data_IF_800764711632
#
_entry.id   IF_800764711632
#
_cell.length_a   1.000
_cell.length_b   1.000
_cell.length_c   1.000
_cell.angle_alpha   90.00
_cell.angle_beta   90.00
_cell.angle_gamma   90.00
#
_symmetry.space_group_name_H-M   'P 1'
#
loop_
_entity.id
_entity.type
_entity.pdbx_description
1 polymer ?
#
# COMPACT_ATOMS: atom_id res chain seq x y z
N UNK A 1 -8.60 -40.30 45.21
CA UNK A 1 -7.28 -40.65 44.54
C UNK A 1 -7.36 -40.23 43.18
N UNK A 2 -6.40 -38.66 42.88
CA UNK A 2 -6.21 -38.00 41.68
C UNK A 2 -4.84 -38.45 41.03
N UNK A 3 -5.44 -39.45 39.94
CA UNK A 3 -4.19 -40.12 39.18
C UNK A 3 -3.78 -39.43 38.24
N UNK A 4 -2.50 -38.61 38.42
CA UNK A 4 -1.22 -37.27 37.60
C UNK A 4 -1.03 -38.28 36.66
N UNK A 5 -1.82 -38.45 35.05
CA UNK A 5 -1.25 -39.32 34.17
C UNK A 5 -0.21 -38.16 33.53
N UNK A 6 1.43 -38.45 33.21
CA UNK A 6 2.14 -37.73 32.85
C UNK A 6 1.61 -36.48 31.72
N UNK A 7 2.15 -35.13 32.21
CA UNK A 7 1.96 -34.35 30.95
C UNK A 7 3.06 -34.22 30.39
N UNK A 8 2.93 -34.30 28.73
CA UNK A 8 4.23 -33.86 28.01
C UNK A 8 4.28 -33.01 27.98
N UNK A 9 6.01 -32.44 27.92
CA UNK A 9 6.79 -30.96 28.29
C UNK A 9 7.66 -30.99 27.15
N UNK A 10 8.19 -32.03 26.53
CA UNK A 10 8.95 -32.03 25.27
C UNK A 10 8.68 -32.69 24.13
N UNK A 11 8.51 -31.77 23.30
CA UNK A 11 8.11 -32.81 21.71
C UNK A 11 9.34 -32.60 20.44
N UNK A 12 10.32 -33.15 20.19
CA UNK A 12 11.69 -33.58 19.70
C UNK A 12 11.04 -33.61 17.88
N UNK A 13 10.14 -33.83 17.23
CA UNK A 13 9.45 -34.69 16.35
C UNK A 13 8.30 -33.14 15.70
N UNK A 14 9.02 -32.77 14.35
CA UNK A 14 7.68 -32.50 13.73
C UNK A 14 7.19 -33.10 12.91
N UNK A 15 5.69 -32.96 13.06
CA UNK A 15 4.43 -33.46 11.83
C UNK A 15 4.40 -32.63 11.12
N UNK A 16 3.07 -33.17 9.98
CA UNK A 16 2.52 -31.85 9.02
C UNK A 16 2.01 -31.08 9.73
N UNK A 17 2.16 -29.71 9.78
CA UNK A 17 1.38 -28.43 10.31
C UNK A 17 0.33 -28.58 10.59
N UNK A 18 -0.75 -28.86 10.30
CA UNK A 18 -2.04 -28.90 10.37
C UNK A 18 -2.60 -29.63 11.07
N UNK A 19 -1.95 -30.57 12.11
CA UNK A 19 -2.39 -31.22 13.73
C UNK A 19 -1.21 -31.13 14.68
N UNK A 20 -0.28 -30.86 14.25
CA UNK A 20 1.02 -30.51 15.07
C UNK A 20 0.70 -28.88 16.13
N UNK A 21 0.59 -29.30 17.22
CA UNK A 21 0.81 -28.55 18.44
C UNK A 21 2.41 -28.43 19.15
N UNK A 22 3.37 -28.09 18.57
CA UNK A 22 4.30 -27.61 19.41
C UNK A 22 4.24 -27.28 21.41
N UNK A 23 4.90 -28.02 21.53
CA UNK A 23 5.27 -28.28 23.22
C UNK A 23 6.52 -28.39 23.75
N UNK A 24 6.88 -27.46 24.30
CA UNK A 24 8.48 -27.08 24.14
C UNK A 24 8.47 -26.27 25.89
N UNK A 25 8.87 -27.09 26.95
CA UNK A 25 8.80 -26.41 28.08
C UNK A 25 9.91 -25.74 27.73
N UNK A 26 11.33 -25.67 26.99
CA UNK A 26 12.22 -24.74 26.16
C UNK A 26 11.94 -23.61 26.34
N UNK A 27 11.27 -24.02 25.02
CA UNK A 27 10.51 -22.57 24.36
C UNK A 27 9.68 -21.81 25.40
N UNK A 28 8.52 -22.45 25.76
CA UNK A 28 7.94 -21.69 26.84
C UNK A 28 9.09 -20.82 28.47
N UNK A 29 9.52 -21.55 28.90
CA UNK A 29 10.80 -21.22 29.87
C UNK A 29 11.37 -19.85 29.02
N UNK A 30 12.54 -20.43 28.08
CA UNK A 30 12.68 -19.18 26.97
C UNK A 30 12.09 -17.79 27.13
N UNK A 31 10.43 -17.74 26.86
CA UNK A 31 9.52 -16.84 26.43
C UNK A 31 9.34 -16.01 27.86
N UNK A 32 9.02 -17.02 28.85
CA UNK A 32 9.01 -16.29 29.91
C UNK A 32 10.15 -16.02 30.73
N UNK A 33 11.00 -15.85 30.64
CA UNK A 33 12.53 -15.52 31.19
C UNK A 33 13.05 -14.55 29.98
N UNK A 34 13.00 -14.43 28.77
CA UNK A 34 13.26 -13.53 27.96
C UNK A 34 14.80 -13.85 27.81
N UNK A 35 15.01 -15.09 28.32
CA UNK A 35 16.67 -15.63 27.51
C UNK A 35 16.79 -16.67 27.06
N UNK A 36 17.90 -17.51 26.37
CA UNK A 36 17.77 -18.70 25.39
C UNK A 36 17.94 -19.76 27.04
N UNK A 37 16.65 -20.52 26.85
CA UNK A 37 16.73 -21.61 27.95
C UNK A 37 16.81 -22.79 27.60
N UNK A 38 17.83 -23.73 27.65
CA UNK A 38 18.14 -25.04 26.96
C UNK A 38 17.83 -25.60 27.89
N UNK A 39 16.58 -27.28 27.92
CA UNK A 39 16.49 -28.03 28.57
C UNK A 39 17.35 -29.39 28.33
N UNK A 40 18.91 -29.97 28.55
CA UNK A 40 19.25 -31.25 28.10
C UNK A 40 18.67 -32.50 29.41
N UNK A 41 17.98 -33.18 28.58
CA UNK A 41 17.25 -34.46 29.55
C UNK A 41 18.18 -35.28 29.61
N UNK A 42 19.23 -35.31 29.44
CA UNK A 42 20.24 -36.10 29.84
C UNK A 42 20.85 -36.54 30.85
N UNK A 43 20.87 -37.90 31.97
CA UNK A 43 21.52 -37.36 32.97
C UNK A 43 23.10 -37.34 33.26
N UNK A 44 23.72 -37.78 31.93
CA UNK A 44 25.09 -37.10 31.61
C UNK A 44 25.40 -35.77 30.88
N UNK A 45 24.56 -34.74 31.26
CA UNK A 45 24.58 -33.57 30.84
C UNK A 45 25.87 -33.10 31.86
N UNK A 46 26.34 -32.64 31.31
CA UNK A 46 27.77 -31.45 32.53
C UNK A 46 27.34 -30.02 32.16
N UNK A 47 27.38 -29.86 33.60
CA UNK A 47 27.34 -28.20 34.21
C UNK A 47 28.38 -27.35 33.63
N UNK A 48 27.68 -27.02 31.98
CA UNK A 48 28.66 -25.59 31.94
C UNK A 48 29.25 -24.83 32.18
N UNK A 49 29.60 -24.32 33.18
CA UNK A 49 30.17 -23.12 33.90
C UNK A 49 31.04 -22.12 32.78
N UNK A 50 30.40 -21.48 31.88
CA UNK A 50 30.89 -20.46 30.90
C UNK A 50 30.04 -19.49 31.93
N UNK A 51 31.34 -18.10 32.06
CA UNK A 51 30.58 -16.83 32.49
C UNK A 51 29.71 -16.52 32.05
N UNK A 52 29.10 -16.75 30.15
CA UNK A 52 28.18 -16.11 29.64
C UNK A 52 26.87 -17.21 29.93
N UNK A 53 26.73 -18.98 30.24
CA UNK A 53 25.60 -19.44 30.26
C UNK A 53 25.86 -19.84 32.15
N UNK A 54 24.93 -19.87 32.51
CA UNK A 54 24.29 -19.99 34.00
C UNK A 54 23.38 -21.76 33.67
N UNK A 55 23.99 -22.48 34.46
CA UNK A 55 23.40 -24.32 34.02
C UNK A 55 23.03 -24.56 35.47
N UNK A 56 22.38 -25.46 35.49
CA UNK A 56 21.83 -26.04 36.86
C UNK A 56 21.12 -27.13 36.29
N UNK A 57 21.27 -28.53 37.60
CA UNK A 57 20.97 -30.33 36.97
C UNK A 57 19.38 -29.93 37.50
N UNK A 58 18.66 -30.51 37.19
CA UNK A 58 17.28 -30.88 37.23
C UNK A 58 17.62 -31.89 37.95
N UNK A 59 17.11 -32.53 39.04
CA UNK A 59 17.38 -33.72 40.17
C UNK A 59 15.77 -34.31 40.04
N UNK A 60 15.92 -35.47 40.72
CA UNK A 60 14.85 -36.64 41.29
C UNK A 60 14.22 -36.00 42.16
N UNK A 61 13.33 -36.84 42.64
CA UNK A 61 13.22 -37.31 44.04
C UNK A 61 13.92 -38.33 44.69
N UNK A 62 14.92 -38.90 44.51
CA UNK A 62 16.13 -39.14 44.86
C UNK A 62 17.56 -38.46 45.02
N UNK A 63 17.62 -37.29 44.59
CA UNK A 63 18.61 -36.62 43.92
C UNK A 63 19.37 -36.76 43.27
N UNK A 64 19.02 -37.86 42.54
CA UNK A 64 20.17 -38.50 41.10
C UNK A 64 19.17 -36.76 39.85
N UNK A 65 20.53 -36.73 39.03
CA UNK A 65 20.53 -35.95 37.80
C UNK A 65 19.73 -36.69 36.94
N UNK A 66 18.76 -35.81 36.41
CA UNK A 66 18.07 -36.40 35.29
C UNK A 66 17.61 -35.35 34.21
N UNK A 67 18.31 -34.36 33.92
CA UNK A 67 19.09 -33.35 33.18
C UNK A 67 19.45 -32.31 33.33
N UNK A 68 20.19 -31.31 32.60
CA UNK A 68 20.38 -29.84 33.36
C UNK A 68 19.73 -29.08 32.32
N UNK A 69 19.41 -27.81 32.90
CA UNK A 69 18.95 -26.44 32.39
C UNK A 69 19.97 -25.42 32.08
N UNK A 70 20.54 -25.18 30.54
CA UNK A 70 21.01 -23.93 30.80
C UNK A 70 20.75 -22.66 29.57
N UNK A 71 20.92 -21.76 30.72
CA UNK A 71 20.82 -20.41 30.96
C UNK A 71 21.58 -19.15 30.40
N UNK A 72 21.16 -18.95 28.74
CA UNK A 72 22.57 -18.05 28.25
C UNK A 72 22.06 -16.61 28.88
N UNK A 73 23.22 -16.01 29.72
CA UNK A 73 22.84 -14.66 30.02
C UNK A 73 23.04 -13.78 29.06
N UNK A 74 21.91 -12.61 28.95
CA UNK A 74 21.96 -11.71 28.48
C UNK A 74 23.07 -10.92 28.24
N UNK A 75 23.69 -10.49 26.65
CA UNK A 75 25.02 -9.81 27.18
C UNK A 75 24.70 -8.27 27.18
N UNK A 76 25.48 -7.80 27.81
CA UNK A 76 24.92 -6.20 27.91
C UNK A 76 24.67 -5.95 26.87
N UNK A 77 25.79 -5.96 25.61
CA UNK A 77 25.53 -5.69 24.21
C UNK A 77 24.09 -6.05 23.44
N UNK A 78 24.04 -7.68 23.69
CA UNK A 78 22.12 -7.28 23.51
C UNK A 78 20.93 -6.47 23.74
N UNK A 79 21.53 -5.86 25.44
CA UNK A 79 20.34 -5.37 26.03
C UNK A 79 20.52 -4.24 25.75
N UNK A 80 21.58 -3.43 25.43
CA UNK A 80 21.73 -1.88 24.84
C UNK A 80 21.48 -2.16 23.26
N UNK A 81 21.37 -3.35 22.33
CA UNK A 81 20.71 -2.76 20.93
C UNK A 81 19.57 -3.19 21.18
N UNK A 82 18.96 -3.82 22.15
CA UNK A 82 17.44 -3.70 22.41
C UNK A 82 16.82 -2.82 22.89
N UNK A 83 17.59 -1.53 23.33
CA UNK A 83 16.73 -0.39 24.40
C UNK A 83 17.75 0.66 23.16
N UNK A 84 18.43 0.55 22.54
CA UNK A 84 18.15 1.49 21.01
C UNK A 84 17.09 1.14 20.10
N UNK A 85 16.98 0.14 20.15
CA UNK A 85 15.61 -0.08 19.18
C UNK A 85 14.37 0.43 19.68
N UNK A 86 14.33 0.08 20.93
CA UNK A 86 13.36 0.59 21.63
C UNK A 86 13.55 2.11 21.65
N UNK A 87 14.12 3.00 22.20
CA UNK A 87 14.55 4.17 21.97
C UNK A 87 14.05 4.93 20.52
N UNK A 88 14.77 4.33 19.42
CA UNK A 88 14.35 4.33 18.12
C UNK A 88 12.95 4.34 17.66
N UNK A 89 12.52 3.33 18.10
CA UNK A 89 10.85 3.00 17.98
C UNK A 89 10.06 4.04 18.62
N UNK A 90 10.05 5.01 19.80
CA UNK A 90 9.71 5.72 20.45
C UNK A 90 10.23 7.09 19.96
N UNK A 91 10.82 7.20 19.50
CA UNK A 91 11.49 8.61 18.30
C UNK A 91 10.84 8.58 17.42
N UNK A 92 11.28 7.35 16.79
CA UNK A 92 9.80 7.67 15.60
C UNK A 92 8.55 7.73 15.11
N UNK A 93 7.97 7.11 16.72
CA UNK A 93 6.36 7.36 16.98
C UNK A 93 6.22 8.84 17.25
N UNK A 94 7.10 9.45 18.21
CA UNK A 94 7.13 11.08 18.41
C UNK A 94 7.01 11.76 17.22
N UNK A 95 8.36 11.29 16.31
CA UNK A 95 8.17 12.25 15.45
C UNK A 95 7.13 12.33 13.90
N UNK A 96 6.51 11.32 13.79
CA UNK A 96 5.08 10.74 13.44
C UNK A 96 3.81 11.70 13.77
N UNK A 97 4.29 11.68 14.79
CA UNK A 97 2.83 11.97 15.68
C UNK A 97 3.33 14.05 15.56
N UNK A 98 4.42 14.24 15.90
CA UNK A 98 4.76 15.65 15.35
C UNK A 98 4.20 16.52 14.06
N UNK A 99 4.78 15.41 13.25
CA UNK A 99 4.60 15.52 11.94
C UNK A 99 2.81 15.80 11.55
N UNK A 100 2.01 14.84 12.01
CA UNK A 100 0.96 14.62 12.04
C UNK A 100 0.05 16.08 12.84
N UNK A 101 0.89 16.52 13.85
CA UNK A 101 0.19 17.80 14.72
C UNK A 101 0.35 18.53 13.76
N UNK A 102 1.91 19.00 13.10
CA UNK A 102 2.00 19.82 12.18
C UNK A 102 1.18 20.13 11.13
N UNK A 103 0.75 18.70 10.78
CA UNK A 103 -0.29 18.99 9.65
C UNK A 103 -2.01 19.63 9.41
N UNK A 104 -2.06 19.21 11.15
CA UNK A 104 -3.39 20.42 11.52
C UNK A 104 -3.29 21.93 11.67
N UNK A 105 -2.16 22.12 12.22
CA UNK A 105 -2.05 23.51 12.17
C UNK A 105 -1.67 24.07 10.24
N UNK A 106 -1.07 22.95 9.47
CA UNK A 106 -0.86 23.53 7.96
C UNK A 106 -2.29 23.37 7.49
N UNK A 107 -2.99 22.75 8.15
CA UNK A 107 -4.55 22.42 7.26
C UNK A 107 -5.13 23.66 7.16
N UNK A 108 -4.95 24.29 8.61
CA UNK A 108 -5.88 25.95 8.67
C UNK A 108 -5.19 26.66 8.04
N UNK A 109 -4.33 27.27 7.72
CA UNK A 109 -3.55 28.01 6.73
C UNK A 109 -3.59 27.40 4.94
N UNK A 110 -3.50 26.13 5.00
CA UNK A 110 -3.89 25.99 3.64
C UNK A 110 -5.64 26.09 3.29
N UNK A 111 -6.36 25.91 4.31
CA UNK A 111 -7.51 26.04 3.93
C UNK A 111 -8.33 27.34 3.62
N UNK A 112 -7.52 28.80 4.25
CA UNK A 112 -8.07 29.70 4.64
C UNK A 112 -7.04 30.56 3.10
N UNK A 113 -6.16 29.83 2.20
CA UNK A 113 -5.96 30.65 0.91
C UNK A 113 -7.15 30.77 -0.22
N UNK A 114 -7.08 31.22 -1.31
CA UNK A 114 -7.63 32.03 -2.16
C UNK A 114 -7.87 30.75 -3.64
N UNK A 115 -6.40 30.02 -3.87
CA UNK A 115 -6.12 29.78 -5.13
C UNK A 115 -6.00 28.54 -4.54
N UNK A 116 -6.75 27.65 -5.78
CA UNK A 116 -7.20 26.30 -5.48
C UNK A 116 -5.95 25.15 -6.16
N UNK A 117 -5.13 25.76 -6.83
CA UNK A 117 -4.06 24.96 -7.62
C UNK A 117 -3.39 25.30 -6.10
N UNK A 118 -3.04 26.19 -5.66
CA UNK A 118 -1.88 26.05 -4.11
C UNK A 118 -2.06 25.94 -3.11
N UNK A 119 -3.76 25.63 -3.00
CA UNK A 119 -4.30 24.39 -1.89
C UNK A 119 -4.26 22.67 -2.19
N UNK A 120 -4.09 22.19 -3.96
CA UNK A 120 -3.65 21.16 -3.97
C UNK A 120 -2.44 20.68 -3.94
N UNK A 121 -1.53 21.94 -4.60
CA UNK A 121 -0.18 21.37 -4.22
C UNK A 121 0.72 21.40 -2.66
N UNK A 122 0.19 22.10 -2.05
CA UNK A 122 0.61 22.04 -0.61
C UNK A 122 -0.10 20.59 0.16
N UNK A 123 -1.53 20.32 -0.16
CA UNK A 123 -1.66 19.14 0.36
C UNK A 123 -1.15 18.15 -0.03
N UNK A 124 -0.31 17.93 -1.19
CA UNK A 124 -0.03 16.92 -2.04
C UNK A 124 1.42 16.76 -1.51
N UNK A 125 1.75 18.05 -1.47
CA UNK A 125 3.22 17.98 -0.85
C UNK A 125 3.29 17.31 0.82
N UNK A 126 2.48 17.72 1.79
CA UNK A 126 2.30 17.42 2.92
C UNK A 126 2.20 15.45 2.25
N UNK A 127 1.47 15.66 1.89
CA UNK A 127 1.45 13.83 2.05
C UNK A 127 2.39 13.02 1.25
N UNK A 128 3.14 13.66 0.20
CA UNK A 128 4.30 13.19 -0.42
C UNK A 128 5.44 13.04 0.79
N UNK A 129 5.44 14.35 1.30
CA UNK A 129 6.66 13.90 2.61
C UNK A 129 6.30 13.30 3.57
N UNK A 130 4.52 13.01 3.86
CA UNK A 130 4.35 11.77 5.23
C UNK A 130 4.45 10.73 4.53
N UNK A 131 4.48 10.67 3.28
CA UNK A 131 4.86 8.88 2.73
C UNK A 131 6.29 8.82 2.82
N UNK A 132 6.88 9.55 2.88
CA UNK A 132 8.81 9.68 2.36
C UNK A 132 8.99 9.11 4.21
N UNK A 133 8.93 9.79 5.05
CA UNK A 133 8.29 9.69 6.31
C UNK A 133 8.30 8.43 7.11
N UNK A 134 7.56 8.04 6.29
CA UNK A 134 6.95 6.84 7.11
C UNK A 134 7.88 5.31 6.16
N UNK A 135 8.29 5.88 4.96
CA UNK A 135 9.42 4.81 4.91
C UNK A 135 10.52 4.66 5.49
N UNK A 136 11.25 5.99 5.63
CA UNK A 136 12.19 6.62 6.13
C UNK A 136 12.34 5.78 7.96
N UNK A 137 11.30 5.54 8.63
CA UNK A 137 10.91 4.85 9.50
C UNK A 137 10.61 3.86 9.42
N UNK A 138 10.85 3.00 8.26
CA UNK A 138 10.17 1.66 8.14
C UNK A 138 9.04 1.15 8.60
N UNK A 139 8.18 2.45 9.05
CA UNK A 139 6.39 2.04 9.29
C UNK A 139 5.83 0.92 7.76
N UNK A 140 5.23 0.41 8.63
CA UNK A 140 4.84 -0.21 9.89
C UNK A 140 5.68 -1.71 10.20
N UNK A 141 6.65 -1.93 9.59
CA UNK A 141 7.35 -3.19 10.08
C UNK A 141 8.34 -2.86 11.16
N UNK A 142 8.53 -1.68 12.06
CA UNK A 142 9.35 -1.48 13.26
C UNK A 142 8.12 -1.62 14.14
N UNK A 143 6.87 -1.81 13.97
CA UNK A 143 5.74 -2.17 15.14
C UNK A 143 5.38 -3.29 14.98
N UNK A 144 4.71 -4.00 13.93
CA UNK A 144 3.74 -4.76 13.47
C UNK A 144 4.82 -6.26 13.21
N UNK A 145 5.33 -7.36 13.50
CA UNK A 145 5.76 -8.75 13.06
C UNK A 145 4.59 -9.38 12.56
N UNK A 146 4.29 -9.34 11.09
CA UNK A 146 3.43 -10.24 10.41
C UNK A 146 3.70 -10.35 8.95
N UNK A 147 3.37 -11.63 8.43
CA UNK A 147 3.77 -12.07 7.11
C UNK A 147 3.52 -11.03 6.34
N UNK A 148 2.61 -10.40 6.52
CA UNK A 148 1.57 -9.13 5.39
C UNK A 148 2.78 -8.00 5.60
N UNK A 149 3.78 -8.64 6.25
CA UNK A 149 4.93 -7.27 6.01
C UNK A 149 6.58 -7.34 6.02
N UNK A 150 6.35 -9.17 5.32
CA UNK A 150 7.50 -9.09 5.17
C UNK A 150 8.10 -9.03 3.34
N UNK A 151 9.20 -8.96 3.23
CA UNK A 151 9.83 -8.41 2.02
C UNK A 151 9.91 -9.54 0.62
N UNK A 152 9.51 -10.82 1.49
CA UNK A 152 9.31 -12.34 0.65
C UNK A 152 8.24 -12.18 -0.26
N UNK A 153 7.35 -11.59 0.15
CA UNK A 153 5.97 -11.64 -0.98
C UNK A 153 5.81 -10.94 -2.24
N UNK A 154 7.41 -10.22 -2.60
CA UNK A 154 7.47 -9.46 -3.53
C UNK A 154 8.77 -9.45 -4.02
N UNK A 155 8.84 -10.25 -5.39
CA UNK A 155 10.28 -10.41 -5.76
C UNK A 155 11.08 -9.10 -6.39
N UNK A 156 10.35 -7.70 -6.64
CA UNK A 156 10.44 -6.69 -7.09
C UNK A 156 10.47 -5.56 -5.73
N UNK A 157 11.36 -4.83 -5.78
CA UNK A 157 11.15 -3.28 -5.21
C UNK A 157 10.28 -2.09 -5.88
N UNK A 158 8.89 -2.27 -5.39
CA UNK A 158 8.27 -1.31 -6.31
C UNK A 158 8.71 0.04 -5.86
N UNK A 159 8.83 1.13 -6.72
CA UNK A 159 9.27 2.35 -7.07
C UNK A 159 10.91 2.40 -6.42
N UNK A 160 11.93 1.78 -6.47
CA UNK A 160 12.83 2.56 -5.79
C UNK A 160 12.53 1.89 -4.68
N UNK A 161 11.80 0.69 -3.69
CA UNK A 161 11.51 0.84 -2.25
C UNK A 161 10.69 1.16 -1.92
N UNK A 162 9.62 1.99 -2.21
CA UNK A 162 8.65 2.76 -1.64
C UNK A 162 7.37 1.77 -1.38
N UNK A 163 7.75 0.52 -1.77
CA UNK A 163 6.26 -0.26 -1.11
C UNK A 163 7.31 -1.25 -1.55
N UNK A 164 7.53 -2.09 -0.30
CA UNK A 164 8.62 -3.61 -0.36
C UNK A 164 7.27 -4.65 0.21
N UNK A 165 6.19 -4.43 0.73
CA UNK A 165 5.17 -5.40 1.69
C UNK A 165 3.85 -4.94 0.82
N UNK A 166 2.75 -6.19 0.97
CA UNK A 166 1.78 -5.66 0.51
C UNK A 166 0.64 -4.69 1.42
N UNK A 167 0.98 -4.17 2.87
CA UNK A 167 0.81 -3.28 3.43
C UNK A 167 1.49 -1.94 3.38
N UNK A 168 2.46 -2.02 3.22
CA UNK A 168 3.58 -0.85 2.43
C UNK A 168 2.81 -0.54 1.29
N UNK A 169 2.40 -0.99 0.24
CA UNK A 169 1.90 -0.69 -0.97
C UNK A 169 0.52 -0.25 -0.33
N UNK A 170 -0.40 -1.08 -0.23
CA UNK A 170 -1.67 -0.39 0.61
C UNK A 170 -1.73 1.23 1.41
N UNK A 171 -0.61 1.33 1.95
CA UNK A 171 -0.70 2.80 2.44
C UNK A 171 0.04 3.86 1.70
N UNK A 172 0.62 3.54 0.59
CA UNK A 172 1.55 4.58 -0.62
C UNK A 172 -0.06 4.53 -1.43
N UNK A 173 -0.76 3.41 -1.97
CA UNK A 173 -1.92 3.73 -2.58
C UNK A 173 -3.18 4.14 -2.05
N UNK A 174 -3.30 4.56 -0.36
CA UNK A 174 -4.09 5.01 -0.05
C UNK A 174 -3.64 6.32 0.29
N UNK A 175 -2.66 6.92 0.41
CA UNK A 175 -2.00 8.76 0.09
C UNK A 175 -2.14 8.71 -1.23
N UNK A 176 -2.02 7.93 -2.17
CA UNK A 176 -2.40 8.70 -3.56
C UNK A 176 -3.88 8.48 -4.24
N UNK A 177 -4.73 7.91 -3.20
CA UNK A 177 -6.21 7.83 -3.69
C UNK A 177 -6.55 9.38 -2.95
N UNK A 178 -5.96 9.61 -1.68
CA UNK A 178 -6.37 11.38 -1.25
C UNK A 178 -5.73 12.57 -2.03
N UNK A 179 -4.60 12.11 -2.43
CA UNK A 179 -4.19 13.40 -3.79
C UNK A 179 -4.91 13.31 -4.58
N UNK A 180 -5.48 12.41 -5.16
CA UNK A 180 -5.99 11.86 -6.69
C UNK A 180 -7.59 12.43 -6.34
N UNK A 181 -8.11 12.02 -5.36
CA UNK A 181 -9.68 12.69 -4.84
C UNK A 181 -9.25 14.50 -4.11
N UNK A 182 -8.82 14.70 -3.64
CA UNK A 182 -8.04 15.70 -3.74
C UNK A 182 -8.20 16.76 -4.98
N UNK A 183 -7.51 16.13 -5.98
CA UNK A 183 -7.56 16.74 -7.40
C UNK A 183 -8.58 16.74 -8.03
N UNK A 184 -9.26 15.68 -7.68
CA UNK A 184 -10.68 15.64 -8.71
C UNK A 184 -12.15 16.50 -8.29
N UNK A 185 -11.89 16.47 -6.47
CA UNK A 185 -12.80 17.91 -6.08
C UNK A 185 -12.57 19.00 -6.39
N UNK A 186 -11.09 19.70 -6.49
CA UNK A 186 -10.63 20.93 -7.01
C UNK A 186 -11.17 20.74 -8.45
N UNK A 187 -11.03 19.94 -9.11
CA UNK A 187 -11.18 20.76 -10.44
C UNK A 187 -13.02 20.18 -10.87
N UNK A 188 -13.81 19.72 -9.86
CA UNK A 188 -15.10 19.97 -10.36
C UNK A 188 -15.41 21.33 -9.66
N UNK A 189 -14.33 21.71 -8.59
CA UNK A 189 -15.20 23.00 -8.11
C UNK A 189 -14.27 24.16 -9.01
N UNK A 190 -13.50 24.05 -10.16
CA UNK A 190 -12.89 25.15 -11.12
C UNK A 190 -13.76 24.76 -12.07
N UNK A 191 -14.06 23.77 -12.99
CA UNK A 191 -15.30 23.53 -13.26
C UNK A 191 -16.42 24.50 -13.22
N UNK A 192 -16.88 24.45 -12.09
CA UNK A 192 -18.53 25.49 -11.45
C UNK A 192 -17.97 27.45 -11.60
N UNK A 193 -16.65 27.24 -11.06
CA UNK A 193 -15.99 28.67 -10.50
C UNK A 193 -16.50 28.87 -11.94
N UNK A 194 -16.84 30.63 -12.28
CA UNK A 194 -16.84 31.53 -13.35
C UNK A 194 -16.30 32.54 -13.48
N UNK A 195 -15.38 32.27 -14.70
CA UNK A 195 -14.18 32.72 -15.06
C UNK A 195 -13.96 33.68 -15.58
N UNK A 196 -14.23 34.62 -16.11
CA UNK A 196 -13.78 36.42 -17.29
C UNK A 196 -13.46 35.16 -18.36
N UNK A 197 -14.16 35.22 -19.40
CA UNK A 197 -13.77 34.72 -20.77
C UNK A 197 -12.58 35.49 -21.30
N UNK A 198 -11.00 35.28 -20.98
CA UNK A 198 -10.25 35.27 -21.70
C UNK A 198 -9.98 34.47 -22.45
N UNK A 199 -9.36 34.49 -23.75
CA UNK A 199 -9.71 33.60 -25.09
C UNK A 199 -7.87 33.41 -25.15
N UNK A 200 -7.66 32.04 -24.34
CA UNK A 200 -6.30 31.50 -24.10
C UNK A 200 -6.09 30.40 -24.98
N UNK A 201 -6.28 30.64 -26.27
CA UNK A 201 -6.21 29.15 -27.19
C UNK A 201 -5.16 28.25 -26.86
N UNK A 202 -3.73 29.60 -26.70
CA UNK A 202 -2.29 28.79 -26.98
C UNK A 202 -2.58 28.04 -25.64
N UNK A 203 -3.17 28.70 -24.85
CA UNK A 203 -2.83 27.78 -23.03
C UNK A 203 -3.93 26.37 -23.38
N UNK A 204 -4.75 26.59 -24.12
CA UNK A 204 -5.55 25.58 -24.61
C UNK A 204 -4.77 24.00 -24.85
N UNK A 205 -4.03 24.80 -26.13
CA UNK A 205 -3.49 23.73 -27.07
C UNK A 205 -2.10 22.74 -26.30
N UNK A 206 -1.48 24.22 -25.52
CA UNK A 206 -0.25 23.35 -24.44
C UNK A 206 -0.84 22.65 -23.61
N UNK A 207 -1.95 22.80 -22.75
CA UNK A 207 -2.38 21.97 -21.77
C UNK A 207 -3.10 20.52 -22.07
N UNK A 208 -3.71 20.60 -23.32
CA UNK A 208 -4.30 19.23 -23.94
C UNK A 208 -3.11 18.77 -24.71
N UNK A 209 -1.76 18.98 -25.37
CA UNK A 209 -0.75 18.27 -25.40
C UNK A 209 -0.28 17.52 -24.06
N UNK A 210 0.04 18.03 -23.22
CA UNK A 210 0.55 17.63 -21.82
C UNK A 210 -0.18 16.89 -21.39
N UNK A 211 -1.43 17.40 -21.09
CA UNK A 211 -2.31 15.71 -20.49
C UNK A 211 -2.38 15.06 -21.23
N UNK A 212 -2.91 14.77 -22.64
CA UNK A 212 -2.68 14.36 -23.52
C UNK A 212 -1.43 12.88 -22.93
N UNK A 213 -0.66 13.54 -23.35
CA UNK A 213 0.55 12.82 -22.58
C UNK A 213 1.13 12.48 -21.31
N UNK A 214 0.13 13.13 -20.73
CA UNK A 214 0.72 12.64 -19.05
C UNK A 214 -0.96 11.22 -18.81
N UNK A 215 -1.69 11.45 -19.88
CA UNK A 215 -2.64 10.25 -19.50
C UNK A 215 -2.11 9.20 -20.16
N UNK A 216 -1.85 9.21 -21.14
CA UNK A 216 -0.68 7.84 -21.93
C UNK A 216 0.30 7.61 -21.32
N UNK A 217 0.86 8.32 -20.23
CA UNK A 217 2.11 7.74 -19.33
C UNK A 217 0.92 7.07 -18.32
N UNK A 218 -0.44 7.85 -17.80
CA UNK A 218 -0.72 7.10 -16.28
C UNK A 218 -1.10 5.85 -17.00
N UNK A 219 -2.04 5.96 -17.79
CA UNK A 219 -1.85 4.30 -18.81
C UNK A 219 -1.30 2.93 -18.94
N UNK A 220 0.00 3.47 -19.39
CA UNK A 220 1.26 2.66 -19.25
C UNK A 220 1.76 2.36 -17.42
N UNK A 221 1.75 3.31 -16.90
CA UNK A 221 1.88 3.28 -15.22
C UNK A 221 0.77 2.46 -14.54
N UNK A 222 -0.82 2.41 -14.99
CA UNK A 222 -1.25 1.65 -14.08
C UNK A 222 -1.12 0.25 -14.70
N UNK A 223 -1.11 -0.52 -16.06
CA UNK A 223 -0.50 -1.47 -16.63
C UNK A 223 0.63 -2.18 -16.22
N UNK A 224 2.24 -1.29 -16.00
CA UNK A 224 3.15 -1.64 -15.15
C UNK A 224 2.95 -1.98 -13.85
N UNK A 225 1.99 -1.43 -13.09
CA UNK A 225 1.78 -1.13 -11.81
C UNK A 225 1.04 -2.34 -11.08
N UNK A 226 -0.55 -3.02 -12.24
CA UNK A 226 -0.82 -4.33 -12.04
C UNK A 226 -0.30 -4.99 -12.33
N UNK A 227 1.01 -5.29 -13.25
CA UNK A 227 1.76 -6.51 -13.80
C UNK A 227 2.21 -7.22 -12.65
N UNK A 228 3.38 -6.13 -12.46
CA UNK A 228 4.18 -5.84 -10.89
C UNK A 228 3.57 -6.41 -9.62
N UNK A 229 2.30 -6.00 -9.35
CA UNK A 229 1.61 -6.54 -8.29
C UNK A 229 0.97 -7.93 -8.19
N UNK A 230 0.35 -8.47 -9.42
CA UNK A 230 0.13 -9.89 -9.50
C UNK A 230 0.81 -10.45 -10.33
N UNK A 231 1.44 -10.28 -11.18
CA UNK A 231 2.54 -11.62 -11.78
C UNK A 231 3.62 -11.76 -10.94
N UNK A 232 4.51 -10.44 -10.34
CA UNK A 232 5.78 -10.49 -10.04
C UNK A 232 5.83 -10.82 -8.73
N UNK A 233 4.53 -11.26 -8.05
CA UNK A 233 4.10 -11.42 -6.15
C UNK A 233 4.40 -12.98 -6.05
N UNK A 234 4.73 -13.69 -5.50
CA UNK A 234 4.85 -14.84 -4.93
C UNK A 234 3.37 -15.57 -4.30
N UNK A 235 2.47 -14.74 -3.69
CA UNK A 235 0.77 -15.00 -4.10
C UNK A 235 0.70 -15.16 -5.37
N UNK A 236 -0.14 -16.38 -5.77
CA UNK A 236 -0.84 -17.34 -6.78
C UNK A 236 -1.97 -16.38 -7.05
N UNK A 237 -2.06 -15.35 -7.12
CA UNK A 237 -3.16 -14.57 -7.80
C UNK A 237 -4.25 -15.41 -8.09
N UNK A 238 -3.82 -16.92 -8.99
CA UNK A 238 -4.71 -17.06 -10.46
C UNK A 238 -4.87 -19.00 -9.81
N UNK A 239 -4.15 -19.34 -9.61
CA UNK A 239 -4.11 -20.91 -9.02
C UNK A 239 -4.37 -21.55 -8.01
N UNK A 240 -5.42 -20.87 -6.90
CA UNK A 240 -6.00 -21.33 -6.02
C UNK A 240 -7.66 -20.75 -6.03
N UNK A 241 -8.56 -21.33 -6.72
CA UNK A 241 -9.86 -20.76 -6.46
C UNK A 241 -10.60 -21.55 -5.57
N UNK A 242 -10.26 -21.36 -4.31
CA UNK A 242 -11.01 -21.89 -3.00
C UNK A 242 -11.09 -20.48 -2.33
N UNK A 243 -12.51 -20.60 -1.99
CA UNK A 243 -13.17 -19.71 -0.98
C UNK A 243 -12.33 -18.70 0.39
N UNK A 244 -11.49 -19.94 0.48
CA UNK A 244 -10.80 -19.07 1.50
C UNK A 244 -9.64 -18.14 1.33
N UNK A 245 -10.13 -16.92 1.37
CA UNK A 245 -9.27 -15.20 1.06
C UNK A 245 -8.60 -15.46 2.07
N UNK A 246 -7.02 -16.05 1.93
CA UNK A 246 -6.36 -15.26 3.13
C UNK A 246 -6.14 -14.10 3.47
N UNK A 247 -5.63 -13.39 4.31
CA UNK A 247 -5.56 -12.08 4.55
C UNK A 247 -4.34 -11.28 3.38
N UNK A 248 -3.62 -11.92 2.58
CA UNK A 248 -2.72 -11.19 1.90
C UNK A 248 -3.23 -11.20 0.67
N UNK A 249 -4.45 -12.37 0.09
CA UNK A 249 -5.09 -12.01 -0.99
C UNK A 249 -6.14 -11.16 -0.89
N UNK A 250 -6.52 -10.92 0.12
CA UNK A 250 -7.38 -9.55 0.26
C UNK A 250 -6.74 -8.40 0.14
N UNK A 251 -5.86 -7.84 1.10
CA UNK A 251 -4.76 -7.14 0.97
C UNK A 251 -4.67 -6.42 -0.69
N UNK A 252 -4.43 -7.97 -1.29
CA UNK A 252 -3.73 -7.73 -2.90
C UNK A 252 -4.70 -7.26 -3.77
N UNK A 253 -6.63 -7.61 -3.58
CA UNK A 253 -7.60 -7.20 -4.40
C UNK A 253 -7.82 -5.63 -3.84
N UNK A 254 -7.71 -5.47 -2.23
CA UNK A 254 -7.90 -3.95 -2.32
C UNK A 254 -7.01 -2.94 -3.02
N UNK A 255 -5.63 -3.38 -3.08
CA UNK A 255 -4.69 -2.74 -3.34
C UNK A 255 -5.05 -2.60 -5.35
N UNK A 256 -5.10 -3.82 -5.45
CA UNK A 256 -5.80 -3.59 -7.26
C UNK A 256 -6.90 -2.48 -6.95
N UNK A 257 -7.80 -3.01 -6.55
CA UNK A 257 -9.12 -1.59 -6.98
C UNK A 257 -8.76 -0.22 -6.52
N UNK A 258 -7.67 -0.44 -5.46
CA UNK A 258 -7.26 1.69 -5.23
C UNK A 258 -6.32 1.72 -6.33
N UNK A 259 -5.55 1.12 -7.22
CA UNK A 259 -4.99 1.25 -8.30
C UNK A 259 -5.74 2.11 -9.31
N UNK A 260 -7.23 1.10 -9.17
CA UNK A 260 -8.27 1.25 -10.52
C UNK A 260 -8.63 2.34 -10.44
N UNK A 261 -9.18 2.75 -8.92
CA UNK A 261 -9.54 4.22 -8.47
C UNK A 261 -8.79 5.22 -8.67
N UNK A 262 -7.31 5.45 -8.29
CA UNK A 262 -6.37 6.14 -8.30
C UNK A 262 -6.16 6.41 -10.27
N UNK A 263 -6.42 5.98 -10.38
CA UNK A 263 -6.01 5.59 -12.39
C UNK A 263 -7.63 6.70 -12.80
N UNK A 264 -8.67 6.12 -12.62
CA UNK A 264 -9.90 6.54 -13.09
C UNK A 264 -10.03 8.33 -12.33
N UNK A 265 -9.92 8.58 -11.34
CA UNK A 265 -9.95 9.34 -10.78
C UNK A 265 -8.95 10.54 -11.36
N UNK A 266 -7.87 10.39 -11.53
CA UNK A 266 -7.10 10.92 -12.06
C UNK A 266 -7.00 11.24 -13.25
N UNK A 267 -6.89 10.63 -14.33
CA UNK A 267 -7.06 10.33 -15.84
C UNK A 267 -8.59 11.70 -15.84
N UNK A 268 -10.01 11.55 -14.87
CA UNK A 268 -11.04 11.76 -14.78
C UNK A 268 -10.67 13.58 -14.32
N UNK A 269 -10.17 13.76 -13.32
CA UNK A 269 -9.29 15.17 -13.02
C UNK A 269 -8.94 15.74 -14.36
N UNK A 270 -8.24 15.14 -15.14
CA UNK A 270 -7.58 15.97 -16.40
C UNK A 270 -8.22 16.06 -17.68
N UNK A 271 -9.46 15.39 -17.62
CA UNK A 271 -10.32 15.81 -18.49
C UNK A 271 -11.17 16.82 -18.21
N UNK A 272 -12.01 16.68 -17.11
CA UNK A 272 -12.83 17.85 -16.17
C UNK A 272 -11.82 19.53 -16.69
N UNK A 273 -10.49 19.21 -16.68
CA UNK A 273 -9.75 20.49 -16.56
C UNK A 273 -10.06 20.68 -18.43
N UNK A 274 -9.50 19.98 -18.83
CA UNK A 274 -9.16 20.48 -20.14
C UNK A 274 -11.02 20.83 -20.58
N UNK A 275 -12.05 20.44 -20.31
CA UNK A 275 -13.20 20.64 -20.57
C UNK A 275 -13.55 21.77 -20.32
N UNK A 276 -13.42 22.50 -18.84
CA UNK A 276 -13.47 23.95 -18.62
C UNK A 276 -12.49 24.50 -19.34
N UNK A 277 -11.54 24.66 -19.61
CA UNK A 277 -10.39 25.45 -20.45
C UNK A 277 -10.84 25.28 -22.18
N UNK A 278 -11.41 24.23 -22.71
CA UNK A 278 -12.22 24.25 -24.05
C UNK A 278 -13.16 25.48 -24.09
N UNK A 279 -14.30 25.10 -22.87
CA UNK A 279 -15.20 26.02 -22.91
C UNK A 279 -14.85 27.81 -22.80
N UNK A 280 -13.99 27.64 -22.22
CA UNK A 280 -13.70 29.38 -21.81
C UNK A 280 -12.84 29.79 -23.34
N UNK A 281 -12.36 28.72 -24.12
CA UNK A 281 -11.41 29.25 -25.28
C UNK A 281 -12.41 28.99 -26.63
N UNK A 282 -13.61 28.41 -26.46
CA UNK A 282 -14.24 28.33 -27.71
C UNK A 282 -15.58 28.47 -27.60
N UNK A 283 -16.09 28.46 -26.53
CA UNK A 283 -17.71 28.98 -26.10
C UNK A 283 -18.68 27.93 -26.71
N UNK A 284 -18.09 27.00 -27.41
CA UNK A 284 -18.93 25.86 -28.35
C UNK A 284 -19.90 24.87 -27.61
N UNK A 285 -20.35 24.45 -28.54
CA UNK A 285 -21.00 23.20 -28.19
C UNK A 285 -20.28 22.29 -27.56
N UNK A 286 -20.42 21.81 -26.00
CA UNK A 286 -19.90 20.96 -24.98
C UNK A 286 -19.89 19.68 -25.20
N UNK A 287 -20.57 18.99 -26.57
CA UNK A 287 -20.64 17.43 -26.71
C UNK A 287 -20.08 17.08 -28.02
N UNK A 288 -19.53 18.59 -28.28
CA UNK A 288 -18.20 18.51 -29.74
C UNK A 288 -17.28 18.20 -29.09
N UNK A 289 -16.51 19.06 -27.55
CA UNK A 289 -15.64 18.66 -27.11
C UNK A 289 -15.17 16.90 -26.70
N UNK A 290 -15.77 16.66 -26.20
CA UNK A 290 -16.09 15.24 -25.54
C UNK A 290 -15.67 14.35 -26.64
N UNK A 291 -16.70 14.37 -27.91
CA UNK A 291 -16.12 13.40 -29.21
C UNK A 291 -15.11 13.34 -29.95
N UNK A 292 -14.54 14.73 -29.90
CA UNK A 292 -13.29 15.38 -30.45
C UNK A 292 -12.35 15.09 -30.03
N UNK A 293 -12.14 15.02 -28.52
CA UNK A 293 -11.31 14.12 -27.31
C UNK A 293 -11.69 12.89 -27.61
N UNK A 294 -12.16 11.90 -27.51
CA UNK A 294 -12.46 10.73 -27.36
C UNK A 294 -11.29 10.13 -28.64
N UNK A 295 -12.06 11.16 -30.41
CA UNK A 295 -11.39 10.77 -31.52
C UNK A 295 -9.51 11.05 -31.38
N UNK A 296 -9.55 11.90 -30.75
CA UNK A 296 -7.91 12.56 -30.64
C UNK A 296 -7.18 11.45 -29.56
N UNK A 297 -7.57 11.21 -28.85
CA UNK A 297 -7.13 10.55 -27.39
C UNK A 297 -7.08 8.85 -28.11
N UNK A 298 -7.77 8.17 -29.01
CA UNK A 298 -8.00 7.06 -29.65
C UNK A 298 -7.03 7.01 -30.36
N UNK A 299 -7.07 7.80 -31.63
CA UNK A 299 -6.15 7.80 -32.58
C UNK A 299 -4.60 7.76 -31.53
N UNK A 300 -4.11 8.31 -30.75
CA UNK A 300 -3.01 8.51 -30.22
C UNK A 300 -2.91 7.77 -28.61
N UNK A 301 -4.14 7.03 -28.66
CA UNK A 301 -3.83 5.57 -27.91
C UNK A 301 -3.19 4.43 -28.54
N UNK A 302 -3.45 4.53 -29.94
CA UNK A 302 -3.23 3.64 -31.10
C UNK A 302 -1.69 3.80 -31.53
N UNK A 303 -1.45 5.05 -32.12
CA UNK A 303 0.00 5.94 -32.26
C UNK A 303 0.86 4.85 -31.23
N UNK A 304 0.52 5.73 -30.05
CA UNK A 304 1.53 5.20 -28.44
C UNK A 304 1.47 3.78 -28.31
N UNK A 305 0.96 3.04 -28.69
CA UNK A 305 0.88 1.44 -29.00
C UNK A 305 1.50 0.30 -30.12
N UNK A 306 1.32 1.42 -30.81
CA UNK A 306 2.83 0.74 -31.88
C UNK A 306 3.97 1.10 -31.82
N UNK A 307 4.37 2.59 -31.03
CA UNK A 307 5.69 2.64 -30.49
C UNK A 307 5.88 1.89 -29.09
N UNK A 308 5.14 1.36 -28.64
CA UNK A 308 5.68 0.43 -27.69
C UNK A 308 6.41 -0.73 -27.42
N UNK A 309 7.80 -0.77 -27.16
CA UNK A 309 7.97 -1.92 -27.45
C UNK A 309 8.06 -3.47 -26.48
N UNK A 310 7.41 -2.85 -24.86
CA UNK A 310 6.68 -3.68 -24.64
C UNK A 310 5.80 -3.11 -24.04
N UNK A 311 4.23 -3.49 -24.70
CA UNK A 311 2.72 -3.16 -24.28
C UNK A 311 2.76 -3.57 -22.97
N UNK A 312 2.21 -3.18 -21.92
CA UNK A 312 1.66 -3.30 -20.45
C UNK A 312 0.44 -4.03 -20.16
N UNK A 313 -0.29 -3.13 -21.50
CA UNK A 313 -1.86 -3.43 -21.53
C UNK A 313 -2.42 -3.43 -23.00
N UNK A 314 -3.34 -4.15 -23.08
CA UNK A 314 -4.02 -4.20 -24.69
C UNK A 314 -4.43 -3.36 -25.23
N UNK A 315 -4.70 -2.78 -26.79
CA UNK A 315 -5.26 -1.18 -27.29
C UNK A 315 -6.76 -1.52 -26.62
N UNK A 316 -7.25 -2.66 -26.59
CA UNK A 316 -8.43 -2.99 -26.45
C UNK A 316 -9.13 -2.67 -24.53
N UNK A 317 -8.22 -2.93 -23.82
CA UNK A 317 -8.05 -2.02 -22.31
C UNK A 317 -8.07 -0.80 -22.36
N UNK A 318 -6.85 -0.01 -23.02
CA UNK A 318 -6.96 1.36 -23.25
C UNK A 318 -8.26 2.26 -23.73
N UNK A 319 -8.41 1.30 -24.45
CA UNK A 319 -9.54 2.21 -25.38
C UNK A 319 -11.10 2.37 -24.22
N UNK A 320 -11.26 0.97 -23.65
CA UNK A 320 -12.09 0.92 -22.84
C UNK A 320 -12.34 1.92 -21.54
N UNK A 321 -10.73 1.82 -21.04
CA UNK A 321 -10.71 2.80 -19.21
C UNK A 321 -10.99 4.13 -20.41
N UNK A 322 -10.14 4.52 -21.51
CA UNK A 322 -10.32 6.06 -21.72
C UNK A 322 -12.09 6.24 -22.29
N UNK A 323 -12.47 5.39 -22.85
CA UNK A 323 -14.39 5.25 -22.84
C UNK A 323 -15.02 5.66 -21.72
N UNK A 324 -14.85 5.13 -20.65
CA UNK A 324 -15.49 4.91 -18.96
C UNK A 324 -14.81 6.20 -18.65
N UNK A 325 -14.37 6.54 -18.85
CA UNK A 325 -13.37 8.01 -17.96
C UNK A 325 -14.19 9.19 -18.61
N UNK A 326 -13.94 9.13 -19.89
CA UNK A 326 -15.10 10.06 -20.64
C UNK A 326 -16.28 10.21 -20.26
N UNK A 327 -17.19 9.22 -20.53
CA UNK A 327 -18.41 8.96 -20.24
C UNK A 327 -18.55 9.34 -18.16
N UNK A 328 -18.26 9.05 -17.68
CA UNK A 328 -17.74 9.52 -16.23
C UNK A 328 -17.37 10.85 -16.04
N UNK A 329 -16.57 11.68 -17.23
CA UNK A 329 -16.32 13.05 -17.05
C UNK A 329 -17.48 13.77 -17.63
N UNK A 330 -18.18 13.55 -18.42
CA UNK A 330 -19.47 14.09 -19.11
C UNK A 330 -20.47 14.21 -18.47
N UNK A 331 -20.51 13.17 -17.39
CA UNK A 331 -21.53 12.80 -16.59
C UNK A 331 -21.75 13.72 -14.98
N UNK A 332 -20.59 13.71 -15.09
CA UNK A 332 -19.90 14.47 -13.70
C UNK A 332 -20.00 16.08 -14.50
N UNK A 333 -19.64 16.47 -14.99
CA UNK A 333 -19.90 17.80 -16.04
C UNK A 333 -21.16 18.15 -16.26
N UNK A 334 -22.02 17.22 -16.75
CA UNK A 334 -23.44 18.03 -17.09
C UNK A 334 -24.82 17.57 -16.07
N UNK A 335 -24.46 16.17 -15.31
CA UNK A 335 -25.26 15.76 -14.65
C UNK A 335 -25.00 16.00 -13.03
N UNK A 336 -25.30 17.02 -12.42
CA UNK A 336 -25.55 17.30 -10.66
C UNK A 336 -26.10 16.09 -9.82
N UNK A 337 -25.27 15.03 -9.86
CA UNK A 337 -25.59 14.20 -8.99
C UNK A 337 -25.15 14.00 -7.84
N UNK A 338 -26.25 13.30 -6.57
CA UNK A 338 -25.28 13.31 -5.13
C UNK A 338 -24.17 12.93 -5.35
N UNK A 339 -23.33 12.95 -4.30
CA UNK A 339 -22.27 12.72 -3.77
C UNK A 339 -21.78 10.95 -3.97
N UNK A 340 -23.18 10.21 -3.08
CA UNK A 340 -23.39 9.03 -3.11
C UNK A 340 -23.28 8.22 -4.40
N UNK A 341 -24.09 8.84 -5.67
CA UNK A 341 -24.31 8.21 -7.00
C UNK A 341 -22.82 8.29 -7.30
N UNK A 342 -21.98 9.82 -7.21
CA UNK A 342 -20.94 9.47 -8.29
C UNK A 342 -19.67 8.82 -7.51
N UNK A 343 -19.98 8.79 -6.06
CA UNK A 343 -19.33 7.57 -5.34
C UNK A 343 -18.77 6.26 -5.83
N UNK A 344 -20.33 5.48 -5.84
CA UNK A 344 -20.84 4.62 -7.05
C UNK A 344 -20.30 4.13 -8.01
N UNK A 345 -20.40 5.39 -8.78
CA UNK A 345 -20.19 5.18 -10.23
C UNK A 345 -18.04 5.11 -10.52
N UNK A 346 -18.12 5.56 -9.75
CA UNK A 346 -15.83 5.16 -9.73
C UNK A 346 -15.92 4.43 -9.52
N UNK A 347 -16.37 3.65 -8.42
CA UNK A 347 -16.01 2.17 -7.25
C UNK A 347 -16.47 1.32 -8.67
N UNK A 348 -17.90 1.06 -9.46
CA UNK A 348 -17.66 0.29 -10.19
C UNK A 348 -17.13 0.49 -11.40
N UNK A 349 -16.93 1.67 -12.25
CA UNK A 349 -15.96 1.71 -13.27
C UNK A 349 -14.49 1.38 -12.97
N UNK A 350 -14.02 1.65 -11.36
CA UNK A 350 -12.61 1.24 -11.17
C UNK A 350 -12.45 -0.38 -10.96
N UNK A 351 -13.47 -1.13 -10.27
CA UNK A 351 -13.95 -2.20 -10.10
C UNK A 351 -13.52 -3.16 -11.29
N UNK A 352 -14.16 -2.82 -12.52
CA UNK A 352 -14.47 -2.93 -13.88
C UNK A 352 -13.52 -3.10 -14.75
N UNK A 353 -12.59 -2.16 -15.07
CA UNK A 353 -11.12 -2.03 -15.14
C UNK A 353 -10.42 -2.33 -14.96
N UNK A 354 -10.21 -2.61 -13.29
CA UNK A 354 -8.81 -3.71 -12.70
C UNK A 354 -9.07 -4.77 -12.99
N UNK A 355 -10.72 -5.32 -12.85
CA UNK A 355 -10.93 -7.33 -13.36
C UNK A 355 -10.62 -7.30 -14.29
N UNK A 356 -10.95 -6.37 -15.94
CA UNK A 356 -10.42 -6.69 -16.89
C UNK A 356 -8.89 -6.55 -17.31
N UNK A 357 -8.59 -6.16 -16.33
CA UNK A 357 -6.87 -5.63 -16.66
C UNK A 357 -5.85 -6.65 -15.86
N UNK A 358 -6.92 -7.50 -14.93
CA UNK A 358 -5.88 -8.48 -14.23
C UNK A 358 -6.25 -9.69 -15.28
#
# INVERSE_FOLDING_TARGET
>A
MKFIFGKVIEKEYELNPFYFKDVSLSSDLSSNVKTECKIFYSPKSVKNKDGRKYSFAIKNNKDNNIGSVIFVKQTREKAVIELENFIFIIQSLLALLGYLLFGLVLYQKIHSHKSLILKFTLVSLYLIILRYLLVLIKFPKSIFTSDLLSDKIYYSKFIYGLANSPIELFLTLSIFLIIFYSAFRYSIRFLKKETEVQNHKIIFILLFIFFLFLYLLSLRGFGAVIRSFVFDTSIRYFQNPSLNFTSEHLLMHINVLLMGLISILGSASFIIILFKQYRTAFKKNNTIFFVASLIVFLISIFIFSQIQKQPQSTIFIKSLHLILVLALAYIVAFYDFKFITKAILFYLTASFISIITL
#
